data_IF_722520222418
#
_entry.id   IF_722520222418
#
_cell.length_a   1.000
_cell.length_b   1.000
_cell.length_c   1.000
_cell.angle_alpha   90.00
_cell.angle_beta   90.00
_cell.angle_gamma   90.00
#
_symmetry.space_group_name_H-M   'P 1'
#
loop_
_entity.id
_entity.type
_entity.pdbx_description
1 polymer ?
#
# COMPACT_ATOMS: atom_id res chain seq x y z
N UNK A 1 44.33 2.28 12.11
CA UNK A 1 42.97 1.88 13.04
C UNK A 1 42.06 1.28 11.97
N UNK A 2 42.09 -0.23 11.65
CA UNK A 2 40.81 -0.48 11.22
C UNK A 2 39.78 -0.12 12.35
N UNK A 3 38.44 0.27 12.53
CA UNK A 3 37.19 0.47 13.40
C UNK A 3 37.07 -1.08 13.22
N UNK A 4 36.76 -1.73 14.29
CA UNK A 4 36.28 -3.12 14.39
C UNK A 4 34.37 -2.57 13.69
N UNK A 5 34.48 -3.26 12.90
CA UNK A 5 32.81 -2.90 12.98
C UNK A 5 32.32 -3.83 13.41
N UNK A 6 31.50 -3.75 14.49
CA UNK A 6 30.49 -3.92 15.31
C UNK A 6 29.79 -4.93 14.34
N UNK A 7 29.75 -6.22 14.44
CA UNK A 7 29.34 -7.21 13.14
C UNK A 7 27.70 -7.75 14.32
N UNK A 8 27.98 -7.68 15.49
CA UNK A 8 26.52 -7.90 16.22
C UNK A 8 25.41 -6.87 15.58
N UNK A 9 26.20 -5.70 15.95
CA UNK A 9 24.82 -4.36 15.46
C UNK A 9 24.91 -4.41 14.05
N UNK A 10 25.79 -4.69 13.20
CA UNK A 10 25.48 -4.96 11.44
C UNK A 10 24.38 -6.29 11.39
N UNK A 11 24.58 -7.54 11.76
CA UNK A 11 23.69 -8.50 12.24
C UNK A 11 22.18 -8.12 12.41
N UNK A 12 22.17 -7.51 13.61
CA UNK A 12 20.91 -6.92 14.43
C UNK A 12 20.20 -5.95 12.70
N UNK A 13 21.14 -4.96 12.52
CA UNK A 13 20.28 -4.49 11.30
C UNK A 13 19.95 -5.48 10.16
N UNK A 14 20.57 -6.26 9.84
CA UNK A 14 20.34 -7.02 8.57
C UNK A 14 18.94 -8.02 8.93
N UNK A 15 19.12 -8.24 10.15
CA UNK A 15 17.78 -9.28 10.13
C UNK A 15 16.68 -8.05 10.89
N UNK A 16 16.78 -6.84 11.20
CA UNK A 16 15.33 -6.33 11.11
C UNK A 16 15.10 -6.07 10.06
N UNK A 17 15.65 -5.59 8.90
CA UNK A 17 15.76 -5.65 7.48
C UNK A 17 14.84 -6.98 6.89
N UNK A 18 15.04 -7.57 7.16
CA UNK A 18 14.68 -9.24 7.04
C UNK A 18 13.41 -9.66 6.98
N UNK A 19 13.23 -9.09 8.63
CA UNK A 19 11.78 -9.06 9.23
C UNK A 19 10.69 -7.93 8.33
N UNK A 20 11.53 -7.19 8.07
CA UNK A 20 10.66 -5.82 7.70
C UNK A 20 10.14 -6.63 6.37
N UNK A 21 10.97 -6.87 5.57
CA UNK A 21 10.82 -7.77 3.88
C UNK A 21 9.39 -8.81 4.69
N UNK A 22 9.86 -9.75 5.44
CA UNK A 22 8.83 -10.62 5.80
C UNK A 22 7.44 -9.93 6.02
N UNK A 23 7.54 -9.47 6.75
CA UNK A 23 6.05 -8.66 7.09
C UNK A 23 5.32 -8.04 5.33
N UNK A 24 6.26 -7.12 4.90
CA UNK A 24 5.45 -6.86 3.44
C UNK A 24 5.59 -7.69 2.65
N UNK A 25 6.03 -9.06 2.70
CA UNK A 25 5.26 -10.50 1.96
C UNK A 25 3.60 -10.55 2.41
N UNK A 26 3.91 -10.89 4.30
CA UNK A 26 3.00 -11.30 4.87
C UNK A 26 1.96 -10.22 4.44
N UNK A 27 2.00 -9.09 4.03
CA UNK A 27 0.90 -8.07 3.71
C UNK A 27 0.18 -8.39 2.40
N UNK A 28 1.50 -8.92 0.99
CA UNK A 28 1.23 -8.88 -0.17
C UNK A 28 0.47 -10.28 -0.42
N UNK A 29 0.46 -11.47 0.63
CA UNK A 29 -0.28 -13.03 0.94
C UNK A 29 -1.75 -12.84 0.99
N UNK A 30 -2.21 -11.81 1.95
CA UNK A 30 -3.74 -11.40 1.96
C UNK A 30 -3.92 -10.64 0.99
N UNK A 31 -3.59 -10.34 -0.34
CA UNK A 31 -4.08 -9.44 -1.31
C UNK A 31 -4.72 -10.13 -2.54
N UNK A 32 -5.50 -9.92 -3.01
CA UNK A 32 -6.16 -10.43 -4.16
C UNK A 32 -5.33 -9.91 -5.67
N UNK A 33 -4.58 -10.43 -5.67
CA UNK A 33 -3.29 -9.77 -7.05
C UNK A 33 -3.56 -10.63 -8.32
N UNK A 34 -4.11 -9.46 -8.94
CA UNK A 34 -3.90 -9.98 -10.82
C UNK A 34 -2.71 -10.60 -10.90
N UNK A 35 -2.76 -11.39 -12.20
CA UNK A 35 -1.56 -11.94 -12.80
C UNK A 35 -0.45 -11.37 -12.93
N UNK A 36 -0.36 -9.99 -13.52
CA UNK A 36 0.99 -9.57 -13.74
C UNK A 36 1.60 -9.52 -12.00
N UNK A 37 1.25 -8.98 -11.13
CA UNK A 37 1.25 -8.37 -10.03
C UNK A 37 1.59 -10.46 -9.06
N UNK A 38 1.00 -11.14 -9.17
CA UNK A 38 1.38 -12.33 -8.76
C UNK A 38 3.50 -13.20 -9.14
N UNK A 39 3.23 -12.02 -10.49
CA UNK A 39 4.77 -12.18 -10.91
C UNK A 39 6.34 -11.37 -9.84
N UNK A 40 5.43 -10.16 -9.57
CA UNK A 40 6.38 -9.19 -8.56
C UNK A 40 6.38 -9.89 -7.19
N UNK A 41 5.21 -10.41 -7.02
CA UNK A 41 5.32 -10.93 -5.33
C UNK A 41 6.26 -12.41 -5.67
N UNK A 42 5.98 -13.64 -6.78
CA UNK A 42 6.46 -14.11 -6.58
C UNK A 42 8.62 -13.57 -7.17
N UNK A 43 8.48 -12.59 -7.26
CA UNK A 43 9.99 -12.40 -7.38
C UNK A 43 10.76 -11.78 -5.70
N UNK A 44 9.13 -10.71 -5.63
CA UNK A 44 9.78 -10.95 -4.07
C UNK A 44 10.22 -11.89 -3.28
N UNK A 45 9.31 -13.07 -2.56
CA UNK A 45 9.69 -14.14 -2.45
C UNK A 45 10.81 -14.53 -2.61
N UNK A 46 11.17 -14.54 -3.83
CA UNK A 46 12.90 -15.27 -4.68
C UNK A 46 13.93 -14.45 -3.74
N UNK A 47 13.99 -13.01 -3.39
CA UNK A 47 14.79 -11.96 -3.41
C UNK A 47 14.35 -12.46 -1.83
N UNK A 48 13.97 -12.32 -1.01
CA UNK A 48 13.76 -12.11 0.81
C UNK A 48 14.39 -14.22 1.05
N UNK A 49 13.80 -15.15 0.38
CA UNK A 49 14.56 -16.56 0.91
C UNK A 49 16.28 -16.60 0.26
N UNK A 50 16.37 -15.81 -0.57
CA UNK A 50 18.33 -15.42 -1.07
C UNK A 50 18.59 -15.07 0.17
N UNK A 51 18.43 -14.18 0.69
CA UNK A 51 18.88 -13.46 1.80
C UNK A 51 18.93 -13.88 2.79
N UNK A 52 17.45 -14.67 3.60
CA UNK A 52 17.41 -15.13 4.70
C UNK A 52 18.37 -16.58 4.50
N UNK A 53 18.47 -17.24 3.61
CA UNK A 53 19.25 -18.25 3.57
C UNK A 53 20.97 -18.12 3.05
N UNK A 54 21.15 -17.26 2.95
CA UNK A 54 21.97 -16.37 3.54
C UNK A 54 22.83 -16.41 5.06
N UNK A 55 22.06 -15.79 5.28
CA UNK A 55 22.19 -15.20 6.70
C UNK A 55 21.61 -16.77 7.79
N UNK A 56 21.13 -17.84 6.96
CA UNK A 56 20.83 -19.12 7.93
C UNK A 56 22.46 -19.84 7.79
N UNK A 57 23.34 -19.43 6.78
CA UNK A 57 24.69 -20.05 6.49
C UNK A 57 25.34 -19.44 7.20
N UNK A 58 25.60 -18.01 7.47
CA UNK A 58 26.36 -17.19 7.81
C UNK A 58 25.93 -17.51 9.23
N UNK A 59 25.35 -17.64 10.42
CA UNK A 59 24.47 -18.00 11.75
C UNK A 59 25.36 -19.81 11.96
N UNK A 60 26.04 -20.23 11.02
CA UNK A 60 26.45 -21.65 10.83
C UNK A 60 27.94 -21.30 10.74
N UNK A 61 28.75 -20.27 10.05
CA UNK A 61 30.25 -20.47 9.48
C UNK A 61 31.10 -18.92 10.00
N UNK A 62 29.89 -18.61 10.64
CA UNK A 62 30.78 -17.23 11.52
C UNK A 62 31.56 -16.43 10.37
N UNK A 63 31.35 -16.85 9.01
CA UNK A 63 32.60 -15.98 8.37
C UNK A 63 32.36 -14.99 7.83
N UNK A 64 33.49 -13.97 8.25
CA UNK A 64 33.36 -12.89 7.27
C UNK A 64 33.00 -12.70 5.94
N UNK A 65 33.62 -13.80 5.27
CA UNK A 65 33.21 -13.59 4.03
C UNK A 65 31.84 -13.85 3.32
N UNK A 66 30.93 -14.04 4.07
CA UNK A 66 29.97 -14.94 4.31
C UNK A 66 28.60 -13.77 4.35
N UNK A 67 29.31 -12.98 5.27
CA UNK A 67 28.92 -11.70 6.50
C UNK A 67 29.31 -10.81 5.14
N UNK A 68 30.24 -9.92 4.62
CA UNK A 68 30.13 -9.35 3.29
C UNK A 68 29.47 -9.46 1.86
N UNK A 69 29.10 -11.12 1.98
CA UNK A 69 28.57 -10.86 0.74
C UNK A 69 26.85 -10.79 1.20
N UNK A 70 26.42 -10.98 2.15
CA UNK A 70 25.00 -10.59 2.84
C UNK A 70 24.87 -8.88 2.40
N UNK A 71 25.75 -8.19 3.05
CA UNK A 71 25.59 -7.08 3.18
C UNK A 71 25.39 -6.70 1.32
N UNK A 72 26.47 -7.09 0.56
CA UNK A 72 26.59 -6.58 -0.78
C UNK A 72 25.54 -7.39 -1.58
N UNK A 73 24.19 -8.56 -1.11
CA UNK A 73 23.27 -8.80 -1.63
C UNK A 73 22.47 -7.98 -1.46
N UNK A 74 22.37 -7.82 0.01
CA UNK A 74 20.80 -6.77 0.38
C UNK A 74 21.01 -5.41 -0.43
N UNK A 75 21.98 -4.80 -0.18
CA UNK A 75 22.48 -3.51 -1.23
C UNK A 75 21.98 -3.81 -2.48
N UNK A 76 22.27 -4.94 -3.18
CA UNK A 76 21.97 -4.95 -5.18
C UNK A 76 20.05 -5.42 -5.33
N UNK A 77 19.63 -6.24 -3.52
CA UNK A 77 18.28 -6.45 -4.36
C UNK A 77 17.14 -6.13 -3.25
N UNK A 78 17.77 -5.21 -2.18
CA UNK A 78 16.42 -4.51 -1.32
C UNK A 78 15.88 -3.30 -2.25
N UNK A 79 16.34 -2.87 -3.09
CA UNK A 79 15.68 -1.56 -4.27
C UNK A 79 14.53 -2.24 -5.10
N UNK A 80 15.01 -3.25 -5.74
CA UNK A 80 14.22 -3.69 -6.45
C UNK A 80 13.08 -5.06 -5.56
N UNK A 81 13.15 -4.90 -4.65
CA UNK A 81 12.11 -5.72 -3.79
C UNK A 81 11.08 -4.60 -2.95
N UNK A 82 12.05 -3.58 -2.60
CA UNK A 82 11.32 -2.13 -2.34
C UNK A 82 9.92 -1.28 -3.57
N UNK A 83 10.31 -1.38 -4.99
CA UNK A 83 10.27 -1.11 -5.99
C UNK A 83 8.65 -2.20 -5.99
N UNK A 84 8.75 -3.37 -6.42
CA UNK A 84 7.80 -4.41 -6.45
C UNK A 84 6.51 -4.17 -5.28
N UNK A 85 7.60 -3.71 -4.41
CA UNK A 85 6.09 -3.94 -3.12
C UNK A 85 5.17 -2.32 -3.39
N UNK A 86 6.20 -1.54 -3.52
CA UNK A 86 5.06 -0.34 -3.89
C UNK A 86 4.40 -0.52 -5.02
N UNK A 87 5.36 -1.16 -5.95
CA UNK A 87 3.99 -1.44 -7.39
C UNK A 87 3.00 -2.31 -6.77
N UNK A 88 2.76 -3.09 -5.87
CA UNK A 88 2.09 -3.80 -5.87
C UNK A 88 0.70 -3.31 -5.25
N UNK A 89 1.20 -2.57 -4.00
CA UNK A 89 0.41 -1.83 -2.94
C UNK A 89 -0.49 -0.62 -3.95
N UNK A 90 0.46 0.10 -4.72
CA UNK A 90 -0.13 1.29 -5.77
C UNK A 90 -1.36 0.71 -6.16
N UNK A 91 -1.24 -0.46 -7.36
CA UNK A 91 -2.09 -0.43 -7.96
C UNK A 91 -3.46 -1.68 -7.08
N UNK A 92 -2.67 -2.13 -5.93
CA UNK A 92 -4.07 -2.73 -4.84
C UNK A 92 -5.17 -1.31 -4.30
N UNK A 93 -4.17 -0.39 -4.18
CA UNK A 93 -4.56 0.55 -3.46
C UNK A 93 -5.50 1.45 -4.09
N UNK A 94 -5.25 1.60 -5.57
CA UNK A 94 -6.11 2.45 -6.56
C UNK A 94 -7.18 1.86 -6.49
N UNK A 95 -7.15 0.53 -7.29
CA UNK A 95 -8.28 -0.72 -6.89
C UNK A 95 -9.42 -0.60 -6.35
N UNK A 96 -8.76 -0.62 -4.88
CA UNK A 96 -10.04 -0.34 -3.92
C UNK A 96 -10.54 1.18 -3.79
N UNK A 97 -9.64 2.38 -3.93
CA UNK A 97 -9.98 3.83 -3.91
C UNK A 97 -10.84 3.87 -5.44
N UNK A 98 -11.02 2.97 -6.22
CA UNK A 98 -11.73 3.47 -7.40
C UNK A 98 -13.07 2.66 -7.39
N UNK A 99 -13.16 1.31 -6.42
CA UNK A 99 -14.14 0.63 -6.20
C UNK A 99 -15.37 1.53 -5.23
N UNK A 100 -14.50 2.31 -4.18
CA UNK A 100 -14.91 3.04 -3.79
C UNK A 100 -15.77 3.88 -4.25
N UNK A 101 -14.89 4.63 -5.03
CA UNK A 101 -15.28 5.98 -5.81
C UNK A 101 -16.60 5.46 -6.58
N UNK A 102 -16.66 4.16 -7.72
CA UNK A 102 -17.37 3.46 -7.74
C UNK A 102 -19.19 3.19 -7.12
N UNK A 103 -18.89 3.25 -5.91
CA UNK A 103 -19.87 2.95 -4.75
C UNK A 103 -20.37 4.20 -4.38
N UNK A 104 -19.95 5.05 -4.50
CA UNK A 104 -20.06 6.03 -4.34
C UNK A 104 -20.83 6.95 -5.73
N UNK A 105 -20.45 6.87 -6.46
CA UNK A 105 -20.99 7.24 -7.45
C UNK A 105 -22.68 6.88 -8.39
N UNK A 106 -22.82 5.33 -7.44
CA UNK A 106 -23.43 4.84 -7.54
C UNK A 106 -24.74 5.14 -6.85
N UNK A 107 -24.43 5.75 -5.30
CA UNK A 107 -25.21 5.57 -4.76
C UNK A 107 -25.94 7.26 -5.09
N UNK A 108 -24.90 8.33 -5.30
CA UNK A 108 -24.96 9.70 -5.83
C UNK A 108 -25.90 9.97 -6.77
N UNK A 109 -26.07 9.29 -7.83
CA UNK A 109 -27.24 8.76 -9.04
C UNK A 109 -28.08 8.19 -8.97
N UNK A 110 -28.58 7.60 -7.89
CA UNK A 110 -29.51 7.19 -6.80
C UNK A 110 -30.34 8.48 -6.49
N UNK A 111 -29.65 8.71 -6.08
CA UNK A 111 -30.01 10.42 -5.25
C UNK A 111 -30.86 11.43 -6.02
N UNK A 112 -29.85 11.83 -6.99
CA UNK A 112 -30.04 12.53 -8.03
C UNK A 112 -31.29 12.26 -8.55
N UNK A 113 -31.80 10.79 -9.15
CA UNK A 113 -33.00 10.56 -9.60
C UNK A 113 -33.85 10.41 -8.55
N UNK A 114 -33.66 11.00 -7.54
CA UNK A 114 -35.12 10.82 -6.20
C UNK A 114 -36.02 12.21 -6.67
N UNK A 115 -37.09 12.16 -6.44
CA UNK A 115 -38.27 13.30 -6.28
C UNK A 115 -38.00 13.84 -4.64
N UNK A 116 -37.10 14.48 -4.85
CA UNK A 116 -36.58 15.10 -3.10
C UNK A 116 -37.77 16.95 -3.39
N UNK A 117 -37.49 16.87 -2.19
CA UNK A 117 -38.19 18.22 -1.83
C UNK A 117 -37.30 19.68 -1.46
N UNK A 118 -37.76 20.72 -1.26
CA UNK A 118 -36.59 21.80 -1.40
C UNK A 118 -35.69 22.05 -0.48
N UNK A 119 -35.69 21.30 0.48
CA UNK A 119 -35.22 21.07 1.60
C UNK A 119 -34.01 19.64 1.35
N UNK A 120 -33.95 19.40 0.58
CA UNK A 120 -32.71 17.86 0.84
C UNK A 120 -31.80 18.57 -0.07
N UNK A 121 -32.26 19.38 -0.66
CA UNK A 121 -31.25 19.66 -2.21
C UNK A 121 -29.74 20.29 -1.09
N UNK A 122 -29.87 20.89 -0.51
CA UNK A 122 -28.56 21.25 -0.02
C UNK A 122 -27.54 19.92 0.37
N UNK A 123 -28.47 18.44 1.09
CA UNK A 123 -28.00 17.37 1.03
C UNK A 123 -26.99 16.90 -0.09
N UNK A 124 -27.72 17.01 -0.93
CA UNK A 124 -27.62 16.11 -2.48
C UNK A 124 -25.93 17.40 -2.35
N UNK A 125 -26.66 18.60 -3.18
CA UNK A 125 -25.18 19.23 -3.37
C UNK A 125 -23.68 19.03 -1.67
N UNK A 126 -23.81 18.66 -0.85
CA UNK A 126 -23.23 18.20 -0.03
C UNK A 126 -22.48 16.54 -0.38
N UNK A 127 -23.31 16.29 -0.85
CA UNK A 127 -22.89 14.96 -0.93
C UNK A 127 -22.31 14.48 -2.65
N UNK A 128 -22.37 15.65 -3.69
CA UNK A 128 -21.55 15.85 -4.60
C UNK A 128 -20.27 16.55 -3.91
N UNK A 129 -20.06 17.45 -2.95
CA UNK A 129 -19.09 18.01 -2.35
C UNK A 129 -17.89 17.30 -2.12
N UNK A 130 -18.78 16.09 -1.19
CA UNK A 130 -17.35 15.01 -0.79
C UNK A 130 -17.29 14.00 -2.06
N UNK A 131 -18.36 13.76 -3.12
CA UNK A 131 -17.96 12.89 -3.92
C UNK A 131 -16.22 13.48 -4.33
N UNK A 132 -16.54 14.94 -4.82
CA UNK A 132 -15.76 15.39 -5.91
C UNK A 132 -14.14 15.82 -5.05
N UNK A 133 -14.25 15.82 -3.84
CA UNK A 133 -13.11 16.27 -2.97
C UNK A 133 -12.29 14.40 -2.81
N UNK A 134 -13.28 13.55 -2.76
CA UNK A 134 -12.31 12.12 -2.75
C UNK A 134 -11.71 12.12 -3.99
N UNK A 135 -12.78 12.13 -5.02
CA UNK A 135 -12.19 11.69 -6.61
C UNK A 135 -11.12 13.07 -6.56
N UNK A 136 -11.11 14.09 -6.36
CA UNK A 136 -9.57 14.82 -6.86
C UNK A 136 -8.29 13.92 -6.19
N UNK A 137 -8.92 13.46 -4.48
CA UNK A 137 -7.36 13.03 -4.58
C UNK A 137 -6.91 11.63 -4.68
N UNK A 138 -7.71 10.43 -4.97
CA UNK A 138 -8.13 9.71 -5.82
C UNK A 138 -7.27 9.57 -7.44
N UNK A 139 -7.44 10.57 -8.10
CA UNK A 139 -6.63 11.24 -9.65
C UNK A 139 -5.60 12.07 -8.99
N UNK A 140 -5.83 12.22 -8.01
CA UNK A 140 -3.92 13.01 -7.83
C UNK A 140 -3.16 12.14 -7.80
N UNK A 141 -3.82 10.57 -6.76
CA UNK A 141 -2.83 9.58 -6.68
C UNK A 141 -2.77 8.73 -7.95
N UNK A 142 -3.57 8.52 -8.31
CA UNK A 142 -3.46 8.08 -9.80
C UNK A 142 -2.88 8.51 -10.95
N UNK A 143 -2.37 9.86 -10.85
CA UNK A 143 -0.89 10.66 -11.46
C UNK A 143 -0.06 10.42 -10.83
N UNK A 144 0.31 10.57 -9.60
CA UNK A 144 1.58 10.81 -9.37
C UNK A 144 2.02 9.20 -9.38
N UNK A 145 1.60 8.29 -8.47
CA UNK A 145 2.05 7.01 -8.38
C UNK A 145 3.22 7.42 -7.21
N UNK A 146 2.66 8.47 -6.25
CA UNK A 146 3.73 8.50 -4.98
C UNK A 146 2.86 7.73 -3.73
N UNK A 147 3.64 7.23 -2.70
CA UNK A 147 3.37 6.86 -1.12
C UNK A 147 2.47 7.81 -0.68
N UNK A 148 2.93 8.85 -0.26
CA UNK A 148 2.14 10.10 0.28
C UNK A 148 1.22 10.60 0.14
N UNK A 149 0.83 10.60 -1.78
CA UNK A 149 -0.92 10.94 -2.06
C UNK A 149 -1.65 9.80 -2.29
N UNK A 150 -1.20 8.54 -1.65
CA UNK A 150 -1.84 7.13 -1.43
C UNK A 150 -2.20 7.71 0.04
N UNK A 151 -1.33 7.46 0.83
CA UNK A 151 -1.58 8.19 1.93
C UNK A 151 -2.73 8.93 2.40
N UNK A 152 -2.49 10.64 1.57
CA UNK A 152 -3.35 11.73 1.78
C UNK A 152 -4.84 11.02 1.23
N UNK A 153 -5.08 9.92 0.36
CA UNK A 153 -6.54 9.64 -0.95
C UNK A 153 -6.60 8.86 0.33
N UNK A 154 -6.00 7.72 0.94
CA UNK A 154 -6.69 6.73 1.63
C UNK A 154 -7.88 7.33 3.10
N UNK A 155 -6.52 8.50 3.66
CA UNK A 155 -7.26 9.39 4.56
C UNK A 155 -8.58 10.07 4.07
N UNK A 156 -8.43 10.70 3.14
CA UNK A 156 -9.88 11.38 2.89
C UNK A 156 -11.27 10.58 3.10
N UNK A 157 -10.66 9.22 1.80
CA UNK A 157 -11.47 8.56 2.01
C UNK A 157 -12.60 7.75 3.10
N UNK A 158 -11.40 7.65 3.96
CA UNK A 158 -12.02 7.30 5.77
C UNK A 158 -12.26 7.89 6.23
N UNK A 159 -12.20 9.01 5.92
CA UNK A 159 -12.68 10.21 6.81
C UNK A 159 -14.36 10.93 6.50
N UNK A 160 -14.50 10.97 4.76
CA UNK A 160 -15.64 11.21 4.10
C UNK A 160 -16.61 10.69 3.98
N UNK A 161 -15.88 9.39 3.63
CA UNK A 161 -16.96 8.33 3.09
C UNK A 161 -18.11 8.00 4.19
N UNK A 162 -18.16 8.34 5.29
CA UNK A 162 -19.29 7.95 6.26
C UNK A 162 -20.13 8.81 6.49
N UNK A 163 -19.71 9.61 6.40
CA UNK A 163 -20.32 10.90 6.57
C UNK A 163 -21.68 11.16 4.78
N UNK A 164 -20.83 10.78 4.01
CA UNK A 164 -21.57 10.80 2.62
C UNK A 164 -22.73 9.62 2.90
N UNK A 165 -22.32 8.55 3.64
CA UNK A 165 -23.14 7.33 3.38
C UNK A 165 -24.61 7.46 4.97
N UNK A 166 -24.15 8.44 5.46
CA UNK A 166 -25.73 9.03 6.55
C UNK A 166 -26.35 9.87 6.11
N UNK A 167 -25.91 10.99 5.08
CA UNK A 167 -26.40 11.59 4.13
C UNK A 167 -27.20 11.11 3.49
N UNK A 168 -27.10 9.89 2.95
CA UNK A 168 -27.64 8.96 2.04
C UNK A 168 -28.71 8.08 2.59
N UNK A 169 -28.33 8.11 3.30
CA UNK A 169 -29.44 7.17 4.54
C UNK A 169 -30.44 7.68 4.86
N UNK A 170 -30.42 9.12 5.09
CA UNK A 170 -31.06 10.09 5.63
C UNK A 170 -32.38 10.04 4.54
N UNK A 171 -31.10 10.70 3.33
CA UNK A 171 -32.16 10.84 1.52
C UNK A 171 -33.47 9.66 1.32
N UNK A 172 -32.73 8.32 2.12
CA UNK A 172 -33.47 7.45 1.52
C UNK A 172 -34.49 6.65 2.26
N UNK A 173 -35.00 7.48 3.28
CA UNK A 173 -36.03 7.00 4.54
C UNK A 173 -37.21 8.18 4.35
#
# INVERSE_FOLDING_TARGET
MFQDIDYQKALNMINQELQKMKNELDEIDEMNLSRGKKKLAKCMKRIYKKLEGMVEIYAKTESHGDFNNICRELEALQPSFTLNYNEICYDNGLEKLNETLQELEQELQKVDDMDLSNGEEEKVDHMHQIYDQIYEQVERFARSHDRSDFESASHQVEKLQPEFFLIYDELSH
#
